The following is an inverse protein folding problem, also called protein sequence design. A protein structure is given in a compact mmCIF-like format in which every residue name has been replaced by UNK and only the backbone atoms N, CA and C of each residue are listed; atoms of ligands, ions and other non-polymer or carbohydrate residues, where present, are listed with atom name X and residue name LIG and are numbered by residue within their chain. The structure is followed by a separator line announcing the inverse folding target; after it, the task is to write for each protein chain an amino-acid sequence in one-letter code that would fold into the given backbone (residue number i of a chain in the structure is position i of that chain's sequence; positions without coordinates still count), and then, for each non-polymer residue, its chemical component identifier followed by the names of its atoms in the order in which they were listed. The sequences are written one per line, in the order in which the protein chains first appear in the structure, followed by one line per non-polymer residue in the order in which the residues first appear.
data_IF_072546676832
#
_entry.id   IF_072546676832
#
_cell.length_a   1.000
_cell.length_b   1.000
_cell.length_c   1.000
_cell.angle_alpha   90.00
_cell.angle_beta   90.00
_cell.angle_gamma   90.00
#
_symmetry.space_group_name_H-M   'P 1'
#
loop_
_entity.id
_entity.type
_entity.pdbx_description
1 polymer ?
#
# COMPACT_ATOMS: atom_id res chain seq x y z
N UNK A 1 -0.16 -1.17 -14.64
CA UNK A 1 -0.99 -0.83 -14.07
C UNK A 1 -2.66 -1.91 -14.20
N UNK A 2 -2.75 -2.36 -15.12
CA UNK A 2 -3.68 -3.62 -15.53
C UNK A 2 -4.08 -4.56 -14.66
N UNK A 3 -2.35 -5.22 -14.28
CA UNK A 3 -1.81 -6.33 -13.50
C UNK A 3 -2.69 -5.97 -12.05
N UNK A 4 -1.79 -4.97 -11.82
CA UNK A 4 -2.48 -4.49 -10.27
C UNK A 4 -3.75 -4.62 -9.90
N UNK A 5 -4.70 -3.69 -10.49
CA UNK A 5 -5.85 -3.74 -10.62
C UNK A 5 -6.76 -5.32 -10.56
N UNK A 6 -6.17 -6.09 -11.62
CA UNK A 6 -6.89 -7.45 -11.69
C UNK A 6 -6.17 -8.62 -10.82
N UNK A 7 -4.99 -8.23 -9.91
CA UNK A 7 -5.09 -9.15 -8.94
C UNK A 7 -5.39 -8.38 -7.64
N UNK A 8 -5.29 -7.08 -7.43
CA UNK A 8 -6.68 -6.39 -6.17
C UNK A 8 -7.85 -7.30 -6.46
N UNK A 9 -8.59 -7.03 -7.81
CA UNK A 9 -10.32 -7.88 -7.98
C UNK A 9 -10.06 -9.15 -7.35
N UNK A 10 -9.22 -10.19 -7.40
CA UNK A 10 -8.67 -11.47 -7.24
C UNK A 10 -8.71 -11.39 -5.55
N UNK A 11 -8.33 -10.26 -4.29
CA UNK A 11 -7.98 -10.23 -3.44
C UNK A 11 -9.23 -10.36 -2.36
N UNK A 12 -10.45 -9.31 -3.04
CA UNK A 12 -12.15 -9.32 -2.47
C UNK A 12 -12.40 -8.09 -3.65
N UNK A 13 -14.00 -8.80 -3.72
CA UNK A 13 -14.70 -8.04 -4.60
C UNK A 13 -15.12 -6.74 -4.47
N UNK A 14 -14.98 -6.27 -2.93
CA UNK A 14 -14.54 -4.67 -3.20
C UNK A 14 -13.27 -3.96 -3.88
N UNK A 15 -12.80 -4.63 -4.59
CA UNK A 15 -11.76 -4.57 -6.06
C UNK A 15 -12.10 -4.81 -7.19
N UNK A 16 -13.40 -4.79 -6.45
CA UNK A 16 -13.69 -5.58 -8.58
C UNK A 16 -14.38 -4.24 -9.55
N UNK A 17 -14.69 -2.99 -8.83
CA UNK A 17 -14.93 -2.18 -10.01
C UNK A 17 -14.15 -0.88 -9.45
N UNK A 18 -13.83 -0.07 -10.39
CA UNK A 18 -13.53 1.27 -9.94
C UNK A 18 -13.52 2.41 -11.05
N UNK A 19 -13.82 4.07 -10.03
CA UNK A 19 -14.41 4.38 -10.93
C UNK A 19 -12.74 5.87 -10.69
N UNK A 20 -12.72 6.60 -11.54
CA UNK A 20 -12.29 7.77 -11.87
C UNK A 20 -12.31 8.59 -10.81
N UNK A 21 -11.33 9.24 -10.07
CA UNK A 21 -11.22 10.58 -8.82
C UNK A 21 -11.70 12.01 -9.66
N UNK A 22 -12.82 12.33 -9.05
CA UNK A 22 -12.75 13.56 -9.69
C UNK A 22 -13.21 15.10 -8.08
N UNK A 23 -13.21 15.58 -8.25
CA UNK A 23 -13.33 16.54 -7.15
C UNK A 23 -14.17 16.84 -6.27
N UNK A 24 -15.46 16.35 -6.94
CA UNK A 24 -17.07 16.25 -6.72
C UNK A 24 -17.40 13.94 -6.10
N UNK A 25 -17.62 13.50 -5.28
CA UNK A 25 -17.79 12.58 -5.05
C UNK A 25 -19.36 11.90 -6.02
N UNK A 26 -20.04 13.20 -6.51
CA UNK A 26 -21.03 12.91 -7.75
C UNK A 26 -20.80 12.66 -9.34
N UNK A 27 -19.86 13.36 -9.18
CA UNK A 27 -18.98 13.44 -10.58
C UNK A 27 -18.14 12.07 -10.62
N UNK A 28 -17.37 11.79 -9.40
CA UNK A 28 -16.56 10.19 -9.25
C UNK A 28 -17.39 9.02 -9.37
N UNK A 29 -18.75 9.46 -8.93
CA UNK A 29 -19.49 8.11 -9.48
C UNK A 29 -20.21 7.84 -10.83
N UNK A 30 -19.76 9.00 -11.42
CA UNK A 30 -20.42 8.61 -13.10
C UNK A 30 -19.16 8.59 -14.14
N UNK A 31 -18.15 8.23 -13.80
CA UNK A 31 -16.58 8.07 -14.02
C UNK A 31 -16.51 6.70 -13.95
N UNK A 32 -17.40 5.33 -14.21
CA UNK A 32 -16.39 4.01 -14.11
C UNK A 32 -15.35 4.14 -15.79
N UNK A 33 -14.51 2.96 -15.04
CA UNK A 33 -13.35 2.54 -16.13
C UNK A 33 -13.01 1.15 -15.83
N UNK A 34 -12.96 0.86 -17.25
CA UNK A 34 -12.65 -0.71 -16.84
C UNK A 34 -10.78 -0.79 -17.10
N UNK A 35 -10.36 -1.25 -16.09
CA UNK A 35 -8.79 -1.17 -15.76
C UNK A 35 -8.14 -1.81 -16.64
N UNK A 36 -7.85 -1.71 -17.61
CA UNK A 36 -7.18 -1.97 -19.14
C UNK A 36 -6.07 -1.19 -19.21
N UNK A 37 -5.33 -2.27 -20.18
CA UNK A 37 -4.36 -1.57 -20.66
C UNK A 37 -4.31 0.05 -21.06
N UNK A 38 -5.12 -0.64 -22.40
CA UNK A 38 -6.27 0.58 -23.32
C UNK A 38 -6.62 1.97 -22.72
N UNK A 39 -7.07 1.48 -21.36
CA UNK A 39 -7.69 2.43 -20.58
C UNK A 39 -6.44 3.48 -20.10
N UNK A 40 -5.83 2.81 -19.21
CA UNK A 40 -4.54 3.72 -18.98
C UNK A 40 -3.88 4.73 -20.26
N UNK A 41 -3.47 4.07 -21.17
CA UNK A 41 -2.84 4.37 -22.43
C UNK A 41 -3.69 6.16 -22.54
N UNK A 42 -4.83 5.79 -22.89
CA UNK A 42 -5.92 7.08 -22.61
C UNK A 42 -5.51 7.76 -21.28
N UNK A 43 -5.45 7.32 -20.14
CA UNK A 43 -5.32 8.33 -19.40
C UNK A 43 -3.73 8.89 -19.37
N UNK A 44 -3.06 8.19 -19.65
CA UNK A 44 -1.40 9.04 -19.89
C UNK A 44 -1.51 10.31 -20.75
N UNK A 45 -2.05 10.15 -21.84
CA UNK A 45 -2.61 11.30 -22.88
C UNK A 45 -3.13 12.17 -22.16
N UNK A 46 -4.13 12.04 -20.83
CA UNK A 46 -4.77 13.28 -20.40
C UNK A 46 -4.00 14.04 -19.50
N UNK A 47 -3.93 15.35 -19.87
CA UNK A 47 -3.28 16.96 -19.71
C UNK A 47 -3.67 16.55 -18.19
N UNK A 48 -4.90 16.16 -17.44
CA UNK A 48 -4.90 16.34 -16.49
C UNK A 48 -4.71 15.56 -15.19
N UNK A 49 -3.81 14.39 -15.84
CA UNK A 49 -3.03 12.74 -14.72
C UNK A 49 -1.32 13.78 -15.24
N UNK A 50 -1.17 14.76 -15.49
CA UNK A 50 0.47 14.85 -15.58
C UNK A 50 0.74 16.00 -14.57
N UNK A 51 1.23 15.53 -14.06
CA UNK A 51 1.82 16.85 -12.79
C UNK A 51 2.92 17.65 -13.62
N UNK A 52 3.69 17.02 -14.46
CA UNK A 52 4.73 17.45 -15.14
C UNK A 52 5.16 16.76 -16.35
N UNK A 53 6.00 17.32 -16.89
CA UNK A 53 6.39 16.62 -18.79
C UNK A 53 6.20 14.96 -18.71
N UNK A 54 7.18 14.21 -17.32
CA UNK A 54 7.21 12.57 -17.30
C UNK A 54 6.49 12.80 -15.89
N UNK A 55 5.94 13.07 -15.13
CA UNK A 55 5.26 12.76 -14.03
C UNK A 55 3.61 12.53 -14.16
N UNK A 56 3.26 11.11 -14.17
CA UNK A 56 1.82 10.69 -14.06
C UNK A 56 1.38 10.66 -12.62
N UNK A 57 0.00 11.34 -12.65
CA UNK A 57 -0.30 11.02 -10.86
C UNK A 57 -1.98 10.59 -11.10
N UNK A 58 -2.30 9.29 -10.45
CA UNK A 58 -3.91 9.00 -11.08
C UNK A 58 -4.34 8.46 -9.71
N UNK A 59 -5.56 8.78 -9.69
CA UNK A 59 -6.30 8.53 -8.44
C UNK A 59 -7.66 7.59 -9.09
N UNK A 60 -8.11 6.33 -8.64
CA UNK A 60 -9.07 5.51 -8.29
C UNK A 60 -9.93 5.08 -7.11
N UNK A 61 -11.41 4.73 -7.54
CA UNK A 61 -11.95 4.90 -5.86
C UNK A 61 -12.71 3.33 -6.11
N UNK A 62 -13.43 2.92 -5.11
CA UNK A 62 -13.81 1.79 -5.27
C UNK A 62 -15.98 1.82 -5.47
N UNK A 63 -15.99 3.39 -5.52
CA UNK A 63 -17.66 3.66 -5.65
C UNK A 63 -18.69 3.11 -4.19
N UNK A 64 -17.65 2.70 -3.63
CA UNK A 64 -19.06 2.31 -1.98
C UNK A 64 -19.49 4.06 -1.82
N UNK A 65 -20.90 3.84 -0.99
CA UNK A 65 -21.55 4.98 -1.52
C UNK A 65 -21.86 5.58 0.17
N UNK A 66 -21.31 4.93 1.02
CA UNK A 66 -21.14 5.47 2.52
C UNK A 66 -19.82 6.21 2.36
N UNK A 67 -19.96 7.35 2.70
CA UNK A 67 -18.85 8.64 3.38
C UNK A 67 -17.22 8.63 2.33
N UNK A 68 -17.26 7.75 1.61
CA UNK A 68 -15.17 7.68 1.12
C UNK A 68 -14.52 7.04 1.74
N UNK A 69 -15.61 5.78 2.15
CA UNK A 69 -14.82 4.93 3.29
C UNK A 69 -14.29 3.06 2.08
N UNK A 70 -14.84 4.06 1.10
CA UNK A 70 -13.79 2.69 0.13
C UNK A 70 -12.45 2.13 -0.41
N UNK A 71 -12.59 1.43 -0.67
CA UNK A 71 -10.86 1.57 -1.55
C UNK A 71 -10.79 2.75 -1.97
N UNK A 72 -9.22 2.89 -2.11
CA UNK A 72 -9.11 3.82 -2.92
C UNK A 72 -7.59 4.03 -3.64
N UNK A 73 -7.00 4.10 -4.50
CA UNK A 73 -5.57 3.70 -5.29
C UNK A 73 -5.28 5.06 -5.65
N UNK A 74 -4.29 5.67 -5.21
CA UNK A 74 -3.34 6.68 -5.67
C UNK A 74 -2.05 6.19 -5.76
N UNK A 75 -1.97 6.98 -7.29
CA UNK A 75 0.23 6.26 -7.26
C UNK A 75 0.47 7.45 -8.36
N UNK A 76 1.65 7.76 -8.68
CA UNK A 76 2.72 8.66 -8.90
C UNK A 76 3.50 7.75 -9.55
N UNK A 77 3.90 7.86 -10.81
CA UNK A 77 5.32 7.07 -11.53
C UNK A 77 5.59 8.07 -12.58
N UNK A 78 6.67 7.77 -13.05
CA UNK A 78 7.57 8.42 -14.00
C UNK A 78 8.44 9.58 -13.30
N UNK A 79 8.00 9.75 -12.43
CA UNK A 79 9.43 10.74 -11.70
C UNK A 79 11.13 10.78 -11.38
N UNK A 80 11.72 11.51 -12.00
CA UNK A 80 12.90 11.52 -11.16
C UNK A 80 14.04 12.43 -10.74
N UNK A 81 12.38 12.99 -9.27
CA UNK A 81 12.92 13.71 -8.55
C UNK A 81 12.18 13.62 -7.29
N UNK A 82 13.04 14.10 -6.40
CA UNK A 82 12.81 13.30 -4.69
C UNK A 82 11.93 13.97 -4.04
N UNK A 83 10.95 15.34 -4.58
CA UNK A 83 9.50 16.03 -4.27
C UNK A 83 8.63 14.98 -4.77
N UNK A 84 8.62 14.01 -5.64
CA UNK A 84 7.75 13.46 -6.17
C UNK A 84 8.01 11.25 -6.70
N UNK A 85 8.10 10.97 -5.25
CA UNK A 85 8.34 9.75 -5.49
C UNK A 85 7.56 8.92 -5.92
N UNK A 86 8.20 8.09 -6.53
CA UNK A 86 7.16 6.87 -7.28
C UNK A 86 6.54 6.60 -6.41
N UNK A 87 5.64 5.95 -6.48
CA UNK A 87 4.88 5.57 -5.08
C UNK A 87 3.48 4.81 -5.26
N UNK A 88 2.65 4.10 -4.64
CA UNK A 88 1.28 3.38 -5.20
C UNK A 88 0.61 3.52 -3.22
N UNK A 89 -0.64 4.01 -3.21
CA UNK A 89 -0.72 4.18 -2.01
C UNK A 89 -2.52 3.19 -2.19
N UNK A 90 -2.56 2.37 -1.41
CA UNK A 90 -3.95 2.17 -1.49
C UNK A 90 -4.95 2.08 -0.03
N UNK A 91 -5.68 3.18 0.04
CA UNK A 91 -6.59 3.17 1.28
C UNK A 91 -7.39 1.67 1.35
N UNK A 92 -7.38 1.01 2.23
CA UNK A 92 -8.05 -0.25 2.75
C UNK A 92 -9.31 0.13 2.92
N UNK A 93 -10.43 -0.42 2.84
CA UNK A 93 -11.89 -0.36 2.62
C UNK A 93 -11.96 -0.25 3.89
N UNK A 94 -12.99 0.39 4.88
CA UNK A 94 -13.20 1.02 6.25
C UNK A 94 -14.67 0.46 6.81
N UNK A 95 -15.58 0.19 5.83
CA UNK A 95 -16.99 -0.29 6.05
C UNK A 95 -17.28 -1.74 6.00
N UNK A 96 -18.11 -1.91 6.68
CA UNK A 96 -18.05 -3.49 6.85
C UNK A 96 -19.25 -3.93 5.56
N UNK A 97 -19.64 -4.86 5.00
CA UNK A 97 -18.79 -6.11 5.32
C UNK A 97 -17.27 -6.32 4.85
N UNK A 98 -16.90 -4.79 3.76
CA UNK A 98 -15.36 -5.47 3.26
C UNK A 98 -14.33 -5.18 4.29
N UNK A 99 -14.48 -4.25 4.95
CA UNK A 99 -13.51 -4.00 5.90
C UNK A 99 -13.25 -5.16 6.96
N UNK A 100 -14.22 -5.99 7.39
CA UNK A 100 -14.07 -7.31 8.45
C UNK A 100 -13.32 -8.47 7.14
N UNK A 101 -13.51 -8.37 6.10
CA UNK A 101 -12.97 -9.03 4.85
C UNK A 101 -11.49 -9.08 4.43
N UNK A 102 -11.12 -7.79 4.40
CA UNK A 102 -10.23 -7.64 3.96
C UNK A 102 -9.17 -7.07 5.18
N UNK A 103 -9.27 -6.95 6.26
CA UNK A 103 -8.32 -6.39 7.19
C UNK A 103 -8.09 -7.97 8.03
N UNK A 104 -7.72 -8.96 7.55
CA UNK A 104 -6.86 -10.04 7.71
C UNK A 104 -5.80 -10.28 7.34
N UNK A 105 -4.59 -10.56 7.66
CA UNK A 105 -3.54 -11.38 6.76
C UNK A 105 -3.19 -11.91 6.10
N UNK A 106 -4.63 -12.79 6.05
CA UNK A 106 -4.37 -13.48 4.49
C UNK A 106 -4.84 -12.80 3.35
N UNK A 107 -5.79 -11.76 3.41
CA UNK A 107 -6.05 -10.76 2.42
C UNK A 107 -5.23 -10.04 2.58
N UNK A 108 -4.41 -9.39 2.91
CA UNK A 108 -3.01 -7.89 3.15
C UNK A 108 -2.43 -8.91 2.80
N UNK A 109 -1.76 -10.21 2.73
CA UNK A 109 -0.86 -10.20 2.25
C UNK A 109 -0.84 -10.38 0.83
N UNK A 110 -1.91 -11.10 0.28
CA UNK A 110 -2.39 -11.04 -1.34
C UNK A 110 -2.56 -9.57 -1.70
N UNK A 111 -2.88 -8.48 -1.31
CA UNK A 111 -3.18 -7.31 -1.69
C UNK A 111 -1.10 -6.88 -1.79
N UNK A 112 -0.76 -6.67 -0.93
CA UNK A 112 0.46 -6.18 -0.69
C UNK A 112 1.44 -7.31 -1.53
N UNK A 113 0.93 -8.56 -2.15
CA UNK A 113 1.64 -9.47 -3.24
C UNK A 113 1.50 -8.65 -4.54
N UNK A 114 0.16 -8.53 -4.59
CA UNK A 114 -0.27 -7.63 -5.69
C UNK A 114 0.40 -6.87 -6.46
N UNK A 115 0.54 -5.83 -5.44
CA UNK A 115 1.43 -4.29 -5.18
C UNK A 115 2.69 -4.55 -5.63
N UNK A 116 4.07 -5.87 -4.86
CA UNK A 116 5.23 -5.69 -4.97
C UNK A 116 4.90 -6.53 -7.05
N UNK A 117 4.43 -7.36 -6.81
CA UNK A 117 3.78 -8.17 -8.54
C UNK A 117 4.42 -7.14 -9.39
N UNK A 118 3.06 -5.56 -9.29
CA UNK A 118 3.27 -5.21 -9.95
C UNK A 118 3.97 -3.22 -9.67
N UNK A 119 4.95 -3.28 -8.76
CA UNK A 119 5.61 -2.13 -8.95
C UNK A 119 6.52 -2.64 -8.70
N UNK A 120 7.27 -3.82 -7.91
CA UNK A 120 8.98 -3.88 -7.88
C UNK A 120 9.42 -2.67 -6.86
N UNK A 121 8.62 -2.37 -5.63
CA UNK A 121 8.95 -1.67 -5.00
C UNK A 121 9.70 -1.90 -3.91
N UNK A 122 10.81 -1.13 -3.60
CA UNK A 122 11.63 -1.16 -2.62
C UNK A 122 11.23 -1.97 -0.97
N UNK A 123 9.99 -1.06 -0.46
CA UNK A 123 9.04 -1.41 0.76
C UNK A 123 8.40 -0.94 0.38
N UNK A 124 7.22 -2.04 0.97
CA UNK A 124 5.39 -1.56 1.08
C UNK A 124 5.25 -2.14 2.69
N UNK A 125 4.18 -1.15 3.04
CA UNK A 125 3.77 -1.41 4.34
C UNK A 125 2.56 -1.28 4.60
N UNK A 126 1.57 -2.08 5.56
CA UNK A 126 0.52 -1.82 5.68
C UNK A 126 0.26 -0.80 7.10
N UNK A 127 0.07 0.46 6.84
CA UNK A 127 0.25 1.22 8.56
C UNK A 127 -1.37 1.28 9.11
N UNK A 128 -1.04 1.70 10.33
CA UNK A 128 -2.35 2.09 10.92
C UNK A 128 -2.95 3.60 10.09
N UNK A 129 -4.18 4.21 9.72
CA UNK A 129 -4.94 5.55 9.60
C UNK A 129 -3.82 6.51 10.69
N UNK A 130 -4.31 6.17 11.65
CA UNK A 130 -4.01 7.94 12.51
C UNK A 130 -1.99 7.32 13.00
N UNK A 131 -1.20 6.31 11.83
CA UNK A 131 0.08 6.52 12.89
C UNK A 131 0.77 7.51 11.50
N UNK A 132 1.04 8.76 12.16
CA UNK A 132 1.32 9.90 11.47
C UNK A 132 2.99 9.72 11.07
N UNK A 133 3.65 9.09 11.93
CA UNK A 133 5.05 8.62 11.79
C UNK A 133 5.76 7.68 10.47
N UNK A 134 4.45 6.80 10.60
CA UNK A 134 5.22 5.65 9.40
C UNK A 134 4.31 6.40 8.27
N UNK A 135 3.68 7.32 7.95
CA UNK A 135 3.00 7.77 6.89
C UNK A 135 4.14 8.89 6.30
N UNK A 136 4.28 9.62 7.24
CA UNK A 136 5.83 10.46 6.76
C UNK A 136 6.89 9.65 6.30
N UNK A 137 7.41 8.52 6.99
CA UNK A 137 8.39 7.88 6.26
C UNK A 137 8.50 6.99 5.37
N UNK A 138 7.00 7.03 4.97
CA UNK A 138 6.56 6.54 3.57
C UNK A 138 7.12 7.58 2.50
N UNK A 139 6.30 8.53 2.90
CA UNK A 139 6.04 10.20 2.16
C UNK A 139 7.77 10.59 1.77
N UNK A 140 8.26 10.16 2.84
CA UNK A 140 10.00 10.70 2.72
C UNK A 140 10.78 9.55 2.03
N UNK A 141 10.04 8.89 1.24
CA UNK A 141 10.82 7.75 0.23
C UNK A 141 11.43 6.90 0.74
N UNK A 142 10.91 6.31 2.14
CA UNK A 142 11.81 5.97 3.27
C UNK A 142 10.85 4.72 3.22
N UNK A 143 11.06 3.86 4.25
CA UNK A 143 10.78 2.26 4.63
C UNK A 143 9.95 2.44 6.00
N UNK A 144 9.16 2.15 6.51
CA UNK A 144 8.42 2.04 8.00
C UNK A 144 7.85 0.53 7.92
N UNK A 145 7.98 0.25 9.42
CA UNK A 145 7.63 -0.87 9.88
C UNK A 145 5.64 -1.05 10.56
N UNK A 146 5.43 -1.75 9.32
CA UNK A 146 3.47 -1.35 9.63
C UNK A 146 3.34 -2.64 10.31
N UNK A 147 1.69 -3.13 10.31
CA UNK A 147 1.16 -4.75 10.46
C UNK A 147 1.78 -5.48 9.74
N UNK A 148 2.32 -5.58 8.32
CA UNK A 148 2.89 -6.20 7.66
C UNK A 148 3.88 -5.43 6.74
N UNK A 149 5.02 -5.87 6.61
CA UNK A 149 6.14 -4.70 5.82
C UNK A 149 6.62 -6.01 4.87
N UNK A 150 6.59 -5.76 3.87
CA UNK A 150 7.33 -6.33 2.70
C UNK A 150 8.82 -5.45 2.48
N UNK A 151 10.14 -6.29 2.56
CA UNK A 151 11.21 -5.32 2.08
C UNK A 151 11.34 -6.43 0.83
N UNK A 152 12.28 -5.56 -0.11
CA UNK A 152 13.07 -6.18 -1.05
C UNK A 152 13.75 -7.07 -0.83
N UNK A 153 14.90 -8.22 -1.32
CA UNK A 153 15.39 -8.28 -1.25
C UNK A 153 16.75 -8.03 -1.51
N UNK A 154 16.92 -7.00 -2.30
CA UNK A 154 18.04 -6.28 -2.89
C UNK A 154 18.27 -5.25 -1.45
N UNK A 155 17.45 -5.23 -0.44
CA UNK A 155 17.88 -4.45 0.42
C UNK A 155 18.86 -5.36 1.88
N UNK A 156 18.09 -6.33 1.29
CA UNK A 156 19.15 -7.52 2.45
C UNK A 156 18.21 -8.50 3.37
N UNK A 157 18.76 -9.21 4.21
CA UNK A 157 17.99 -10.82 4.67
C UNK A 157 17.45 -10.08 6.14
N UNK A 158 16.42 -10.21 5.96
CA UNK A 158 15.12 -9.98 7.54
C UNK A 158 15.81 -10.82 8.57
N UNK A 159 16.60 -10.07 9.56
CA UNK A 159 16.66 -10.70 10.88
C UNK A 159 15.62 -11.78 11.85
N UNK A 160 16.23 -12.64 12.26
CA UNK A 160 15.29 -13.38 12.95
C UNK A 160 14.11 -12.15 13.73
N UNK A 161 12.97 -12.69 14.33
CA UNK A 161 12.05 -11.61 14.61
C UNK A 161 11.41 -12.64 15.87
N UNK A 162 11.49 -11.63 17.15
CA UNK A 162 11.03 -11.92 17.56
C UNK A 162 9.22 -12.37 17.96
N UNK A 163 8.68 -13.55 18.38
CA UNK A 163 7.32 -14.31 18.79
C UNK A 163 6.18 -12.71 19.05
N UNK A 164 5.14 -12.44 18.28
CA UNK A 164 4.21 -13.60 17.53
C UNK A 164 4.87 -12.82 15.57
N UNK A 165 5.72 -11.82 16.45
CA UNK A 165 6.06 -11.66 14.43
C UNK A 165 7.04 -12.63 13.77
N UNK A 166 6.34 -12.94 12.15
CA UNK A 166 7.20 -14.11 11.44
C UNK A 166 7.59 -13.59 10.17
N UNK A 167 8.73 -13.36 9.76
CA UNK A 167 9.19 -13.19 7.85
C UNK A 167 8.65 -14.60 7.35
N UNK A 168 8.02 -13.80 5.91
CA UNK A 168 7.62 -15.15 5.09
C UNK A 168 8.38 -14.70 3.39
N UNK A 169 8.83 -16.05 3.02
CA UNK A 169 8.86 -15.54 1.73
C UNK A 169 7.73 -14.85 0.89
N UNK A 170 8.37 -14.03 0.14
CA UNK A 170 7.49 -12.88 -0.84
C UNK A 170 8.02 -13.50 -2.33
N UNK A 171 7.73 -14.57 -2.65
CA UNK A 171 8.46 -15.54 -3.59
C UNK A 171 10.15 -14.87 -3.83
N UNK A 172 10.37 -14.56 -5.29
CA UNK A 172 11.64 -14.38 -5.07
C UNK A 172 11.77 -13.23 -5.23
N UNK A 173 10.86 -12.34 -4.92
CA UNK A 173 11.41 -10.80 -4.87
C UNK A 173 11.66 -10.11 -3.38
N UNK A 174 11.36 -10.99 -2.05
CA UNK A 174 11.98 -10.46 -0.98
C UNK A 174 11.19 -11.31 0.17
N UNK A 175 10.90 -10.22 1.31
CA UNK A 175 10.50 -10.85 2.19
C UNK A 175 9.23 -9.82 3.27
N UNK A 176 7.92 -10.44 3.50
CA UNK A 176 7.05 -10.18 4.35
C UNK A 176 7.05 -10.67 5.60
N UNK A 177 7.09 -9.39 6.34
CA UNK A 177 6.89 -9.46 7.89
C UNK A 177 5.90 -9.59 7.94
N UNK A 178 5.07 -10.12 9.07
CA UNK A 178 3.99 -9.89 9.79
C UNK A 178 4.17 -9.93 10.88
N UNK A 179 3.58 -8.76 11.44
CA UNK A 179 3.56 -8.28 12.84
C UNK A 179 3.06 -9.08 14.19
N UNK A 180 1.65 -9.44 13.66
CA UNK A 180 0.80 -9.89 14.48
C UNK A 180 -0.10 -10.61 13.61
N UNK A 181 -0.53 -12.17 13.93
CA UNK A 181 -1.40 -12.69 13.20
C UNK A 181 -3.14 -12.19 13.46
N UNK A 182 -3.28 -11.19 14.24
CA UNK A 182 -4.76 -10.85 14.35
C UNK A 182 -4.09 -8.93 14.00
N UNK A 183 -5.15 -8.36 13.78
CA UNK A 183 -5.49 -7.03 13.26
C UNK A 183 -4.34 -5.91 14.08
N UNK A 184 -3.81 -5.62 13.62
CA UNK A 184 -2.57 -4.49 14.70
C UNK A 184 -3.59 -3.05 14.83
N UNK A 185 -3.00 -3.23 16.23
CA UNK A 185 -3.52 -1.52 16.82
C UNK A 185 -2.91 -0.63 17.63
N UNK A 186 -2.53 0.32 17.73
CA UNK A 186 -2.01 1.72 17.93
C UNK A 186 -2.31 1.91 19.23
N UNK A 187 -3.76 1.47 19.64
CA UNK A 187 -4.36 1.10 21.10
C UNK A 187 -3.77 0.21 22.05
N UNK A 188 -2.61 -1.11 21.42
CA UNK A 188 -3.08 -2.28 22.11
C UNK A 188 -1.17 -2.29 22.72
N UNK A 189 -1.12 -2.41 23.75
CA UNK A 189 0.25 -1.83 24.28
C UNK A 189 1.31 -2.93 24.09
N UNK A 190 0.64 -4.56 24.09
CA UNK A 190 1.28 -5.27 23.31
C UNK A 190 1.48 -5.22 21.77
N UNK A 191 0.83 -5.16 21.13
CA UNK A 191 1.17 -4.65 19.92
C UNK A 191 2.58 -3.80 19.55
N UNK A 192 2.31 -2.33 19.96
CA UNK A 192 3.16 -0.98 20.46
C UNK A 192 4.43 -1.79 20.94
N UNK A 193 4.85 -2.41 21.84
CA UNK A 193 5.74 -3.55 22.47
C UNK A 193 6.53 -3.56 21.45
N UNK A 194 5.62 -4.78 21.02
CA UNK A 194 6.20 -5.98 19.68
C UNK A 194 6.98 -5.19 18.65
N UNK A 195 5.89 -4.50 18.14
CA UNK A 195 6.44 -3.25 17.12
C UNK A 195 7.85 -2.79 17.59
N UNK A 196 7.88 -1.76 18.65
CA UNK A 196 9.69 -1.54 18.87
C UNK A 196 10.54 -2.18 18.78
N UNK A 197 10.36 -3.48 19.40
CA UNK A 197 11.43 -4.93 19.74
C UNK A 197 11.39 -5.08 17.82
N UNK A 198 10.56 -5.44 16.92
CA UNK A 198 10.99 -5.78 15.40
C UNK A 198 11.41 -4.48 15.41
N UNK A 199 11.35 -3.24 15.07
CA UNK A 199 11.71 -1.89 14.51
C UNK A 199 13.64 -2.07 15.07
N UNK A 200 13.88 -2.00 16.48
CA UNK A 200 15.12 -1.98 16.63
C UNK A 200 16.12 -3.24 15.59
N UNK A 201 15.19 -4.37 16.14
CA UNK A 201 16.57 -5.46 15.33
C UNK A 201 16.30 -4.69 13.64
N UNK A 202 15.33 -4.40 12.76
CA UNK A 202 15.52 -4.22 11.29
C UNK A 202 16.34 -2.91 11.54
N UNK A 203 16.74 -2.10 12.50
CA UNK A 203 17.36 -0.73 12.23
C UNK A 203 18.69 -1.33 12.16
N UNK A 204 18.86 -2.19 13.57
CA UNK A 204 20.75 -2.83 13.91
C UNK A 204 20.51 -3.84 12.23
N UNK A 205 19.76 -4.35 11.15
CA UNK A 205 20.22 -4.63 10.29
C UNK A 205 20.08 -3.71 8.96
N UNK A 206 20.11 -3.13 9.24
CA UNK A 206 20.13 -1.76 8.16
C UNK A 206 18.72 -1.45 7.46
N UNK A 207 17.73 -2.54 7.71
CA UNK A 207 16.60 -2.51 6.81
C UNK A 207 15.44 -0.85 6.96
N UNK A 208 15.82 -0.39 7.87
CA UNK A 208 14.74 0.86 8.21
C UNK A 208 15.74 1.60 8.61
N UNK A 209 15.47 3.43 8.22
CA UNK A 209 16.32 4.15 8.89
C UNK A 209 16.22 4.25 9.81
N UNK A 210 16.86 5.09 10.99
CA UNK A 210 16.78 5.37 12.26
C UNK A 210 15.90 6.39 12.38
N UNK A 211 14.86 6.40 13.42
CA UNK A 211 14.35 7.14 13.89
C UNK A 211 14.67 8.88 13.80
N UNK A 212 14.41 9.48 13.05
CA UNK A 212 14.77 10.76 12.91
C UNK A 212 15.97 11.39 11.61
N UNK A 213 15.55 10.32 10.86
CA UNK A 213 16.53 11.08 9.76
C UNK A 213 15.81 12.04 8.88
#
# INVERSE_FOLDING_TARGET
MEVLFRQLGRCDPAYSRWFEYAYSRKHSLQLPFEPTSETFLRFFERRKYRLAREVFTFEAWTGQEQQGRGGMLSFTCGSNESFYPNGCLLHLPREEPAASRVLTVSVLREVVRAMVLAWDPDGCAVIAQGDRGAKKAMEDGGTCLGWLTYVSGQRGRVPSLPRPARAEPMEDQGTLIVLTPERFSLDNPAHVALAGRVRERLEKAGLLPPPGG
#
